data_IF_792788242322
#
_entry.id   IF_792788242322
#
_cell.length_a   1.000
_cell.length_b   1.000
_cell.length_c   1.000
_cell.angle_alpha   90.00
_cell.angle_beta   90.00
_cell.angle_gamma   90.00
#
_symmetry.space_group_name_H-M   'P 1'
#
loop_
_entity.id
_entity.type
_entity.pdbx_description
1 polymer ?
#
# COMPACT_ATOMS: atom_id res chain seq x y z
N UNK A 1 23.69 7.62 -16.81
CA UNK A 1 24.95 7.23 -15.66
C UNK A 1 25.19 7.52 -14.46
N UNK A 2 24.48 8.76 -13.88
CA UNK A 2 24.51 9.13 -12.49
C UNK A 2 23.62 8.18 -11.27
N UNK A 3 22.90 7.44 -11.66
CA UNK A 3 21.64 6.80 -10.60
C UNK A 3 22.91 5.18 -10.31
N UNK A 4 23.62 4.79 -11.10
CA UNK A 4 24.11 3.44 -10.87
C UNK A 4 25.42 3.64 -9.99
N UNK A 5 25.75 5.21 -9.68
CA UNK A 5 27.32 5.38 -8.59
C UNK A 5 25.88 5.64 -7.08
N UNK A 6 24.89 6.18 -7.16
CA UNK A 6 24.43 6.04 -5.94
C UNK A 6 24.08 4.71 -5.06
N UNK A 7 23.46 3.85 -5.59
CA UNK A 7 23.43 2.11 -5.16
C UNK A 7 24.93 1.64 -4.79
N UNK A 8 25.59 1.64 -5.13
CA UNK A 8 27.26 1.06 -4.68
C UNK A 8 27.33 2.08 -3.37
N UNK A 9 27.10 3.46 -3.45
CA UNK A 9 27.00 4.17 -2.30
C UNK A 9 26.79 4.06 -0.87
N UNK A 10 25.04 3.64 -1.36
CA UNK A 10 24.36 3.22 -0.35
C UNK A 10 24.54 1.99 0.30
N UNK A 11 24.58 1.09 -0.39
CA UNK A 11 25.09 -0.15 -0.11
C UNK A 11 26.82 -0.41 0.60
N UNK A 12 27.61 0.75 0.32
CA UNK A 12 28.78 1.30 1.38
C UNK A 12 28.29 2.30 2.52
N UNK A 13 27.43 2.73 3.15
CA UNK A 13 27.43 3.42 3.83
C UNK A 13 26.26 2.15 4.99
N UNK A 14 26.01 1.33 4.79
CA UNK A 14 24.77 0.24 5.54
C UNK A 14 26.19 0.18 6.57
N UNK A 15 27.24 -0.09 5.97
CA UNK A 15 28.48 -0.74 7.02
C UNK A 15 29.18 0.36 8.55
N UNK A 16 28.13 1.14 8.74
CA UNK A 16 28.52 1.97 9.75
C UNK A 16 27.65 2.30 11.12
N UNK A 17 26.34 1.73 11.02
CA UNK A 17 25.61 1.60 11.98
C UNK A 17 26.21 0.57 12.77
N UNK A 18 27.45 0.40 14.04
CA UNK A 18 27.70 -0.27 14.88
C UNK A 18 27.64 0.68 15.99
N UNK A 19 26.38 0.77 16.60
CA UNK A 19 26.35 0.34 18.33
C UNK A 19 24.89 -0.20 18.78
N UNK A 20 24.65 -1.62 18.58
CA UNK A 20 24.09 -1.86 19.83
C UNK A 20 24.99 -1.97 20.69
N UNK A 21 24.03 -1.14 22.26
CA UNK A 21 24.86 -0.88 23.53
C UNK A 21 25.65 -2.10 24.13
N UNK A 22 27.03 -2.56 23.52
CA UNK A 22 27.52 -3.62 24.12
C UNK A 22 27.62 -3.34 25.98
N UNK A 23 27.05 -4.61 26.66
CA UNK A 23 26.65 -4.98 27.76
C UNK A 23 26.85 -6.83 27.45
N UNK A 24 27.97 -7.02 27.72
CA UNK A 24 28.76 -8.29 27.24
C UNK A 24 28.20 -9.36 27.58
N UNK A 25 27.19 -9.96 26.80
CA UNK A 25 27.19 -11.04 25.89
C UNK A 25 27.82 -11.58 24.82
N UNK A 26 28.78 -12.28 24.92
CA UNK A 26 29.48 -12.97 23.57
C UNK A 26 28.91 -13.66 23.08
N UNK A 27 28.22 -12.99 22.25
CA UNK A 27 26.61 -13.05 20.72
C UNK A 27 27.58 -13.09 19.64
N UNK A 28 27.23 -13.61 18.47
CA UNK A 28 27.92 -13.78 17.13
C UNK A 28 26.94 -13.59 16.16
N UNK A 29 26.78 -12.56 15.46
CA UNK A 29 26.25 -12.17 14.45
C UNK A 29 26.18 -12.46 12.90
N UNK A 30 25.36 -13.41 12.33
CA UNK A 30 25.97 -14.32 10.91
C UNK A 30 26.22 -13.21 9.81
N UNK A 31 27.48 -13.84 9.40
CA UNK A 31 27.82 -13.18 8.56
C UNK A 31 28.03 -13.41 7.26
N UNK A 32 27.15 -13.96 7.00
CA UNK A 32 26.65 -14.52 5.56
C UNK A 32 25.69 -15.41 5.99
N UNK A 33 24.39 -14.85 4.89
CA UNK A 33 23.03 -14.98 4.74
C UNK A 33 22.87 -15.27 3.16
N UNK A 34 22.45 -16.18 2.88
CA UNK A 34 21.95 -16.41 1.36
C UNK A 34 20.25 -16.42 1.14
N UNK A 35 20.17 -15.91 -0.09
CA UNK A 35 18.86 -15.76 -0.54
C UNK A 35 18.48 -16.53 -1.79
N UNK A 36 17.11 -16.91 -1.96
CA UNK A 36 16.78 -17.35 -2.95
C UNK A 36 16.07 -16.34 -3.85
N UNK A 37 15.47 -16.80 -5.10
CA UNK A 37 14.75 -15.63 -5.92
C UNK A 37 13.95 -15.12 -4.94
N UNK A 38 13.16 -13.66 -5.04
CA UNK A 38 12.11 -13.30 -4.32
C UNK A 38 10.66 -13.76 -5.48
N UNK A 39 9.80 -13.42 -4.64
CA UNK A 39 8.69 -14.22 -5.66
C UNK A 39 7.06 -13.35 -4.95
N UNK A 40 6.52 -12.58 -5.46
CA UNK A 40 5.02 -11.72 -5.73
C UNK A 40 4.05 -13.01 -5.33
N UNK A 41 3.60 -13.02 -3.96
CA UNK A 41 2.97 -13.71 -3.42
C UNK A 41 1.26 -13.62 -4.06
N UNK A 42 0.79 -12.95 -5.20
CA UNK A 42 -0.61 -13.02 -5.40
C UNK A 42 -0.67 -13.93 -6.98
N UNK A 43 0.66 -13.92 -7.15
CA UNK A 43 0.61 -14.45 -9.25
C UNK A 43 1.71 -15.94 -8.86
N UNK A 44 2.43 -16.05 -8.05
CA UNK A 44 3.24 -16.96 -8.24
C UNK A 44 4.92 -16.80 -9.04
N UNK A 45 4.66 -15.95 -9.14
CA UNK A 45 5.84 -15.07 -10.19
C UNK A 45 6.91 -14.56 -9.72
N UNK A 46 7.82 -14.46 -10.50
CA UNK A 46 9.52 -13.93 -9.68
C UNK A 46 9.07 -12.40 -9.82
N UNK A 47 9.67 -11.87 -8.46
CA UNK A 47 9.26 -9.75 -8.20
C UNK A 47 10.66 -9.54 -9.59
N UNK A 48 9.49 -8.70 -10.25
CA UNK A 48 10.03 -8.04 -11.04
C UNK A 48 9.80 -6.29 -10.98
N UNK A 49 10.00 -5.32 -11.69
CA UNK A 49 9.94 -4.00 -11.97
C UNK A 49 8.40 -3.31 -11.41
N UNK A 50 7.62 -4.08 -12.13
CA UNK A 50 5.96 -3.97 -11.63
C UNK A 50 5.60 -3.68 -9.88
N UNK A 51 6.53 -4.57 -8.87
CA UNK A 51 6.41 -4.79 -7.39
C UNK A 51 7.20 -4.02 -6.96
N UNK A 52 9.33 -3.65 -7.61
CA UNK A 52 9.84 -3.00 -7.52
C UNK A 52 11.32 -3.84 -7.69
N UNK A 53 12.02 -2.69 -7.47
CA UNK A 53 13.95 -3.42 -7.44
C UNK A 53 14.40 -3.89 -6.28
N UNK A 54 14.73 -5.26 -5.70
CA UNK A 54 15.18 -5.52 -4.66
C UNK A 54 16.58 -6.26 -4.81
N UNK A 55 17.59 -5.97 -3.62
CA UNK A 55 19.05 -6.65 -3.49
C UNK A 55 19.04 -6.89 -2.51
N UNK A 56 19.21 -8.48 -2.37
CA UNK A 56 19.80 -8.78 -0.64
C UNK A 56 20.90 -9.63 -0.50
N UNK A 57 21.57 -8.80 0.17
CA UNK A 57 23.17 -9.36 0.33
C UNK A 57 23.56 -9.33 2.13
N UNK A 58 23.79 -10.74 2.58
CA UNK A 58 24.78 -10.45 3.85
C UNK A 58 24.03 -9.47 4.73
N UNK A 59 23.29 -10.42 5.15
CA UNK A 59 22.33 -9.32 6.42
C UNK A 59 21.33 -7.71 6.02
N UNK A 60 21.57 -7.40 4.31
CA UNK A 60 21.25 -6.06 3.66
C UNK A 60 20.35 -6.53 2.76
N UNK A 61 18.81 -5.86 3.11
CA UNK A 61 17.79 -5.85 1.91
C UNK A 61 17.28 -4.76 1.40
N UNK A 62 17.61 -4.57 0.39
CA UNK A 62 17.33 -3.18 0.08
C UNK A 62 16.46 -3.21 -1.26
N UNK A 63 15.00 -2.11 -1.09
CA UNK A 63 14.37 -2.18 -1.87
C UNK A 63 13.92 -0.72 -2.67
N UNK A 64 13.85 -0.58 -4.22
CA UNK A 64 14.20 0.33 -4.76
C UNK A 64 13.02 0.80 -5.96
N UNK A 65 11.89 1.68 -5.93
CA UNK A 65 10.74 1.97 -6.52
C UNK A 65 9.66 0.45 -5.84
N UNK A 66 9.47 0.23 -4.85
CA UNK A 66 8.61 -0.97 -4.19
C UNK A 66 7.12 0.13 -4.44
N UNK A 67 6.14 -0.90 -4.81
CA UNK A 67 4.68 -0.57 -5.54
C UNK A 67 4.33 -0.60 -3.70
N UNK A 68 3.51 -0.02 -3.42
CA UNK A 68 2.60 -0.08 -2.50
C UNK A 68 1.22 -0.92 -2.29
N UNK A 69 0.99 -1.74 -1.17
CA UNK A 69 0.55 -2.95 -1.01
C UNK A 69 0.74 -4.19 -1.66
N UNK A 70 2.25 -4.37 -2.15
CA UNK A 70 2.56 -4.85 -2.62
C UNK A 70 2.90 -6.23 -1.37
N UNK A 71 2.92 -7.79 -1.97
CA UNK A 71 3.32 -9.03 -0.82
C UNK A 71 3.92 -9.55 -1.91
N UNK A 72 5.45 -9.82 -1.18
CA UNK A 72 6.61 -10.78 -1.83
C UNK A 72 7.05 -11.42 -0.47
N UNK A 73 7.63 -12.46 -1.43
CA UNK A 73 8.51 -13.74 -0.75
C UNK A 73 10.22 -13.74 -0.74
N UNK A 74 10.70 -13.45 0.60
CA UNK A 74 12.23 -13.87 -0.02
C UNK A 74 12.52 -14.88 1.14
N UNK A 75 12.57 -15.89 0.05
CA UNK A 75 13.21 -17.15 0.80
C UNK A 75 15.01 -17.06 0.91
N UNK A 76 15.30 -17.71 2.15
CA UNK A 76 16.10 -17.98 3.16
C UNK A 76 16.99 -19.30 2.33
N UNK A 77 17.96 -19.28 1.94
CA UNK A 77 18.55 -20.47 1.40
C UNK A 77 19.65 -21.56 2.39
N UNK A 78 19.43 -22.59 2.34
CA UNK A 78 20.19 -24.14 3.43
C UNK A 78 21.44 -23.37 3.18
N UNK A 79 21.88 -24.07 4.39
CA UNK A 79 23.46 -23.46 4.35
C UNK A 79 24.48 -23.06 3.69
N UNK A 80 23.66 -21.24 3.97
CA UNK A 80 24.09 -20.15 3.44
C UNK A 80 24.34 -19.36 4.96
N UNK A 81 23.78 -19.52 6.40
CA UNK A 81 24.35 -19.17 7.11
C UNK A 81 25.45 -19.13 8.15
N UNK A 82 26.27 -18.54 8.10
CA UNK A 82 27.61 -18.68 8.88
C UNK A 82 28.22 -17.64 9.56
N UNK A 83 28.14 -18.11 10.92
CA UNK A 83 28.72 -17.61 12.36
C UNK A 83 30.31 -17.70 11.41
N UNK A 84 31.37 -16.26 11.54
CA UNK A 84 32.84 -16.50 11.61
C UNK A 84 33.41 -15.68 12.85
N UNK A 85 34.06 -16.66 13.17
CA UNK A 85 35.19 -15.56 14.48
C UNK A 85 36.18 -15.73 13.16
N UNK A 86 37.49 -15.23 13.61
CA UNK A 86 38.67 -14.90 13.46
C UNK A 86 39.25 -16.74 13.17
N UNK A 87 39.10 -17.56 13.56
CA UNK A 87 39.56 -18.90 13.84
C UNK A 87 38.77 -19.58 13.83
N UNK A 88 37.50 -19.74 13.51
CA UNK A 88 36.78 -21.00 12.82
C UNK A 88 35.05 -20.00 12.30
N UNK A 89 34.37 -20.92 11.11
CA UNK A 89 33.24 -20.99 10.51
C UNK A 89 32.35 -21.94 11.36
N UNK A 90 31.02 -21.70 11.76
CA UNK A 90 29.83 -22.40 11.88
C UNK A 90 28.43 -22.18 10.76
N UNK A 91 28.31 -23.41 10.06
CA UNK A 91 27.10 -23.12 9.51
C UNK A 91 25.98 -23.61 10.42
N UNK A 92 24.99 -23.32 10.30
CA UNK A 92 23.71 -23.76 10.52
C UNK A 92 22.80 -23.24 9.81
N UNK A 93 22.21 -24.92 9.51
CA UNK A 93 20.64 -24.70 8.53
C UNK A 93 19.90 -24.35 8.97
N UNK A 94 18.75 -24.44 7.87
CA UNK A 94 17.66 -23.33 7.90
C UNK A 94 16.55 -24.18 8.28
N UNK A 95 16.64 -25.61 8.52
CA UNK A 95 15.49 -26.59 9.51
C UNK A 95 16.01 -26.52 11.11
N UNK A 96 17.43 -25.79 11.64
CA UNK A 96 17.74 -25.55 12.89
C UNK A 96 16.60 -23.69 13.40
N UNK A 97 17.16 -23.40 12.45
CA UNK A 97 16.71 -22.04 12.62
C UNK A 97 14.96 -22.02 12.68
N UNK A 98 14.41 -22.38 11.72
CA UNK A 98 12.95 -22.55 11.90
C UNK A 98 12.31 -22.80 13.05
N UNK A 99 12.77 -23.81 14.16
CA UNK A 99 12.80 -24.08 15.15
C UNK A 99 12.52 -23.27 16.30
N UNK A 100 10.98 -22.81 16.69
CA UNK A 100 10.88 -21.76 17.53
C UNK A 100 11.18 -22.37 18.88
N UNK A 101 11.54 -23.41 19.30
CA UNK A 101 11.84 -24.20 20.72
C UNK A 101 13.74 -23.14 20.41
N UNK A 102 13.96 -23.16 19.30
CA UNK A 102 15.60 -23.10 19.60
C UNK A 102 16.06 -21.48 18.79
N UNK A 103 15.25 -20.64 18.15
CA UNK A 103 15.19 -19.66 17.47
C UNK A 103 13.96 -18.49 18.35
N UNK A 104 14.51 -17.38 18.42
CA UNK A 104 13.07 -16.14 18.34
C UNK A 104 13.48 -15.47 17.00
N UNK A 105 12.23 -15.21 16.37
CA UNK A 105 11.64 -14.05 15.40
C UNK A 105 11.55 -13.33 15.97
N UNK A 106 12.18 -12.11 15.76
CA UNK A 106 11.46 -10.48 15.94
C UNK A 106 11.97 -10.28 15.14
N UNK A 107 10.94 -8.58 14.78
CA UNK A 107 11.10 -7.51 13.73
C UNK A 107 10.92 -6.60 14.47
N UNK A 108 11.86 -5.26 14.28
CA UNK A 108 11.88 -4.39 14.64
C UNK A 108 11.24 -2.64 13.94
N UNK A 109 10.60 -1.76 13.74
CA UNK A 109 10.87 -1.26 12.43
C UNK A 109 10.70 0.01 12.80
N UNK A 110 11.70 0.58 11.82
CA UNK A 110 12.28 2.28 12.02
C UNK A 110 11.16 3.16 11.41
N UNK A 111 11.98 3.95 10.56
CA UNK A 111 11.22 4.68 9.60
C UNK A 111 9.73 4.14 9.39
N UNK A 112 8.84 5.11 9.06
CA UNK A 112 7.98 4.88 8.30
C UNK A 112 7.38 3.21 8.50
N UNK A 113 7.74 2.44 9.60
CA UNK A 113 6.74 1.26 10.02
C UNK A 113 5.74 0.93 9.31
N UNK A 114 4.92 1.81 9.97
CA UNK A 114 3.21 1.60 9.69
C UNK A 114 3.32 1.46 7.96
N UNK A 115 3.90 1.56 6.91
CA UNK A 115 4.14 1.30 5.80
C UNK A 115 4.31 -0.37 5.86
N UNK A 116 4.73 -1.01 6.47
CA UNK A 116 4.86 -2.50 6.74
C UNK A 116 3.57 -2.95 7.94
N UNK A 117 2.99 -3.74 6.88
CA UNK A 117 1.91 -3.69 7.57
C UNK A 117 2.13 -5.05 8.64
N UNK A 118 2.71 -5.94 7.58
CA UNK A 118 3.26 -7.29 8.56
C UNK A 118 4.60 -7.86 8.03
N UNK A 119 5.53 -8.46 8.53
CA UNK A 119 6.74 -8.96 8.19
C UNK A 119 6.50 -10.40 9.06
N UNK A 120 6.23 -11.57 8.76
CA UNK A 120 6.00 -12.74 8.74
C UNK A 120 7.11 -14.29 8.46
N UNK A 121 7.55 -14.70 9.22
CA UNK A 121 8.60 -16.19 8.89
C UNK A 121 7.67 -16.74 8.88
N UNK A 122 7.83 -17.54 6.83
CA UNK A 122 6.82 -18.83 6.62
C UNK A 122 7.86 -20.11 7.08
N UNK A 123 7.48 -20.93 7.85
CA UNK A 123 8.41 -22.37 7.85
C UNK A 123 7.98 -23.26 6.72
N UNK A 124 8.70 -24.18 6.23
CA UNK A 124 8.82 -24.95 5.26
C UNK A 124 7.79 -25.09 4.28
N UNK A 125 7.61 -23.56 3.36
CA UNK A 125 6.78 -22.63 2.51
C UNK A 125 7.02 -23.22 1.24
N UNK A 126 6.20 -23.75 0.64
CA UNK A 126 6.64 -23.95 -1.12
C UNK A 126 6.40 -22.73 -1.69
N UNK A 127 7.52 -22.50 -2.70
CA UNK A 127 7.52 -21.53 -3.21
C UNK A 127 8.05 -21.39 -4.85
N UNK A 128 7.02 -21.18 -5.57
CA UNK A 128 7.67 -21.58 -7.11
C UNK A 128 7.91 -23.02 -7.11
N UNK A 129 7.08 -24.19 -6.61
CA UNK A 129 7.23 -25.61 -6.49
C UNK A 129 8.81 -26.00 -5.74
N UNK A 130 9.25 -25.21 -5.42
CA UNK A 130 10.52 -25.05 -4.32
C UNK A 130 10.30 -25.10 -3.16
N UNK A 131 11.03 -26.42 -1.76
CA UNK A 131 10.33 -26.23 -0.81
C UNK A 131 11.75 -25.14 -0.10
N UNK A 132 10.85 -24.39 0.79
CA UNK A 132 12.37 -23.77 1.82
C UNK A 132 12.08 -23.74 3.18
N UNK A 133 12.62 -23.72 3.99
CA UNK A 133 12.58 -23.76 5.43
C UNK A 133 12.19 -23.19 6.29
N UNK A 134 12.83 -21.17 5.54
CA UNK A 134 12.58 -20.08 6.14
C UNK A 134 11.83 -19.01 5.00
N UNK A 135 10.86 -18.73 4.86
CA UNK A 135 10.96 -17.68 3.85
C UNK A 135 10.27 -16.20 4.75
N UNK A 136 10.78 -15.16 4.45
CA UNK A 136 9.96 -14.06 4.38
C UNK A 136 9.23 -13.48 4.32
N UNK A 137 8.05 -13.44 4.41
CA UNK A 137 7.01 -12.71 3.75
C UNK A 137 6.71 -11.15 4.34
N UNK A 138 6.82 -10.38 3.29
CA UNK A 138 6.63 -8.70 3.42
C UNK A 138 5.36 -8.68 3.06
N UNK A 139 4.27 -8.02 3.88
CA UNK A 139 2.70 -7.33 3.61
C UNK A 139 3.29 -6.05 3.63
N UNK A 140 3.08 -4.91 2.54
CA UNK A 140 3.16 -3.03 2.43
C UNK A 140 1.73 -2.78 2.63
N UNK A 141 1.83 -1.63 3.07
CA UNK A 141 0.65 -0.78 3.23
C UNK A 141 0.24 -0.11 2.09
N UNK A 142 -0.81 0.14 1.21
CA UNK A 142 -1.03 0.96 0.23
C UNK A 142 -0.65 2.91 0.39
N UNK A 143 -0.59 3.28 -0.16
CA UNK A 143 0.20 4.47 -0.08
C UNK A 143 -1.19 5.18 -1.18
N UNK A 144 -1.57 6.69 -0.74
CA UNK A 144 -2.14 7.60 -2.29
C UNK A 144 -1.07 9.14 -2.14
N UNK A 145 0.28 8.71 -1.85
CA UNK A 145 0.85 9.82 -1.91
C UNK A 145 1.44 9.76 -3.12
N UNK A 146 1.75 11.19 -3.25
CA UNK A 146 2.61 11.11 -4.74
C UNK A 146 3.95 11.31 -4.60
N UNK A 147 4.66 11.95 -3.19
CA UNK A 147 6.13 11.46 -3.00
C UNK A 147 6.30 10.15 -2.45
N UNK A 148 7.83 10.09 -2.94
CA UNK A 148 8.49 8.87 -2.10
C UNK A 148 8.69 8.70 -0.84
N UNK A 149 8.26 7.31 -0.01
CA UNK A 149 8.13 7.08 1.19
C UNK A 149 9.24 6.16 1.59
N UNK A 150 10.40 6.24 2.68
CA UNK A 150 11.18 5.41 3.01
C UNK A 150 11.11 4.77 4.03
N UNK A 151 10.90 3.47 4.02
CA UNK A 151 10.97 2.60 5.39
C UNK A 151 12.22 1.83 5.92
N UNK A 152 12.74 1.61 6.53
CA UNK A 152 13.30 0.85 7.21
C UNK A 152 13.08 -0.08 8.63
N UNK A 153 14.23 -0.69 8.94
CA UNK A 153 13.79 -1.55 10.18
C UNK A 153 14.86 -2.78 10.23
N UNK A 154 14.91 -3.69 11.12
CA UNK A 154 15.47 -4.71 11.29
C UNK A 154 14.95 -5.78 11.63
N UNK A 155 15.02 -6.92 10.82
CA UNK A 155 14.32 -8.45 11.41
C UNK A 155 15.72 -9.56 12.11
N UNK A 156 15.03 -10.22 12.87
CA UNK A 156 16.41 -10.64 14.06
C UNK A 156 15.70 -11.87 14.07
N UNK A 157 16.44 -13.70 14.17
CA UNK A 157 16.39 -14.75 14.85
C UNK A 157 17.73 -14.66 15.63
N UNK A 158 17.28 -14.60 17.12
CA UNK A 158 18.11 -14.96 17.65
C UNK A 158 17.80 -16.34 18.77
N UNK A 159 19.08 -17.17 18.51
CA UNK A 159 19.34 -18.18 19.47
C UNK A 159 18.90 -18.21 21.22
N UNK A 160 18.01 -19.07 21.18
CA UNK A 160 17.21 -18.71 22.94
C UNK A 160 18.40 -19.33 23.60
N UNK A 161 19.01 -20.08 23.83
CA UNK A 161 19.85 -20.89 24.89
C UNK A 161 21.39 -21.47 23.77
N UNK A 162 22.57 -22.05 24.06
CA UNK A 162 23.49 -22.97 23.80
C UNK A 162 22.95 -23.96 23.03
N UNK A 163 22.89 -24.63 21.78
CA UNK A 163 23.13 -25.86 21.37
C UNK A 163 23.36 -26.89 22.17
N UNK A 164 24.29 -26.67 23.33
CA UNK A 164 24.69 -27.43 24.38
C UNK A 164 23.53 -28.21 25.53
N UNK A 165 22.74 -27.17 25.52
CA UNK A 165 21.72 -27.40 26.64
C UNK A 165 20.67 -28.09 26.22
N UNK A 166 20.21 -28.49 24.85
CA UNK A 166 19.23 -29.28 24.15
C UNK A 166 19.64 -31.01 24.04
N UNK A 167 19.35 -31.55 25.05
CA UNK A 167 18.98 -33.05 24.68
C UNK A 167 17.95 -34.02 24.27
N UNK A 168 18.58 -35.23 24.19
CA UNK A 168 17.68 -36.38 23.62
C UNK A 168 17.10 -36.18 21.77
N UNK A 169 15.53 -35.87 22.04
CA UNK A 169 15.10 -35.76 20.15
C UNK A 169 15.28 -34.34 20.17
N UNK A 170 15.57 -33.68 21.26
CA UNK A 170 15.64 -31.88 20.54
C UNK A 170 17.23 -32.12 19.96
N UNK A 171 18.22 -32.62 20.34
CA UNK A 171 19.40 -32.30 20.35
C UNK A 171 19.61 -31.48 18.96
N UNK A 172 20.41 -30.48 18.59
CA UNK A 172 20.69 -29.91 17.47
C UNK A 172 22.00 -30.40 16.65
N UNK A 173 21.85 -30.51 15.60
CA UNK A 173 22.74 -31.03 14.81
C UNK A 173 24.38 -30.59 14.51
N UNK A 174 23.25 -28.83 14.54
CA UNK A 174 24.55 -27.65 13.95
C UNK A 174 25.02 -26.79 15.74
N UNK A 175 26.15 -26.39 15.36
CA UNK A 175 26.44 -25.51 16.96
C UNK A 175 26.03 -23.97 17.19
N UNK A 176 25.23 -23.29 18.01
CA UNK A 176 25.06 -22.03 18.34
C UNK A 176 24.96 -21.95 19.69
N UNK A 177 25.22 -20.57 19.84
CA UNK A 177 25.38 -20.14 21.45
C UNK A 177 24.23 -19.41 21.64
N UNK A 178 23.96 -19.55 23.26
CA UNK A 178 22.63 -18.37 23.69
C UNK A 178 23.06 -16.74 23.24
N UNK A 179 21.94 -15.95 22.73
CA UNK A 179 22.09 -14.79 21.66
C UNK A 179 22.96 -14.78 20.47
N UNK A 180 22.92 -15.93 20.29
CA UNK A 180 23.97 -15.87 18.48
C UNK A 180 22.61 -15.33 17.37
N UNK A 181 22.94 -14.08 16.83
CA UNK A 181 22.11 -13.05 16.15
C UNK A 181 21.81 -13.93 14.19
N UNK A 182 20.86 -13.83 13.71
CA UNK A 182 20.95 -13.91 12.47
C UNK A 182 19.94 -12.21 12.16
N UNK A 183 20.84 -11.26 11.80
CA UNK A 183 20.25 -9.46 11.46
C UNK A 183 20.17 -9.57 10.02
N UNK A 184 18.95 -9.02 9.78
CA UNK A 184 18.63 -8.65 8.00
C UNK A 184 17.56 -7.19 8.67
N UNK A 185 18.48 -6.37 8.26
CA UNK A 185 18.51 -4.87 7.93
C UNK A 185 17.74 -4.86 6.90
N UNK A 186 16.32 -4.61 6.61
CA UNK A 186 15.79 -3.54 5.84
C UNK A 186 15.74 -1.87 5.60
N UNK A 187 15.51 -2.32 4.00
CA UNK A 187 15.45 -0.62 3.29
C UNK A 187 14.48 -0.84 2.04
N UNK A 188 13.47 0.24 1.77
CA UNK A 188 12.74 0.38 0.82
C UNK A 188 12.66 1.64 0.71
N UNK A 189 12.66 2.26 -0.42
CA UNK A 189 12.13 3.07 -0.99
C UNK A 189 10.53 2.86 -1.89
N UNK A 190 9.62 3.04 -1.38
CA UNK A 190 8.13 3.03 -2.06
C UNK A 190 7.52 4.12 -2.28
N UNK A 191 6.88 3.85 -3.91
CA UNK A 191 6.93 5.03 -4.77
C UNK A 191 5.62 4.41 -5.52
N UNK A 192 4.46 5.24 -5.77
CA UNK A 192 3.63 5.13 -6.48
C UNK A 192 4.08 4.93 -7.85
N UNK A 193 3.09 5.06 -8.72
CA UNK A 193 3.59 4.40 -10.04
C UNK A 193 3.70 5.92 -10.47
N UNK A 194 4.70 6.90 -11.68
CA UNK A 194 4.40 7.88 -12.21
C UNK A 194 3.71 7.88 -13.77
N UNK A 195 2.30 8.48 -13.62
CA UNK A 195 1.94 8.55 -14.47
C UNK A 195 2.24 10.15 -15.33
N UNK A 196 2.44 10.51 -16.70
CA UNK A 196 2.22 11.62 -17.48
C UNK A 196 1.10 12.16 -18.64
N UNK A 197 1.66 13.16 -18.99
CA UNK A 197 0.41 13.07 -19.75
C UNK A 197 0.17 12.20 -21.10
N UNK A 198 -1.08 12.08 -21.19
CA UNK A 198 -1.34 11.03 -22.55
C UNK A 198 -0.81 9.71 -22.66
N UNK A 199 -0.34 9.27 -21.47
CA UNK A 199 0.16 7.82 -20.49
C UNK A 199 -1.55 7.35 -20.53
N UNK A 200 -1.44 6.09 -20.49
CA UNK A 200 -2.55 4.93 -20.27
C UNK A 200 -2.73 3.61 -19.20
N UNK A 201 -2.85 4.54 -18.03
CA UNK A 201 -2.24 3.01 -16.93
C UNK A 201 -3.45 2.04 -17.37
N UNK A 202 -3.51 1.07 -16.54
CA UNK A 202 -4.87 0.14 -16.62
C UNK A 202 -5.57 0.27 -15.16
N UNK A 203 -6.51 -0.56 -15.17
CA UNK A 203 -7.62 -0.26 -14.28
C UNK A 203 -7.12 -0.69 -13.31
N UNK A 204 -7.21 -0.50 -12.41
CA UNK A 204 -6.46 -0.81 -10.79
C UNK A 204 -5.41 -0.43 -10.08
N UNK A 205 -4.49 -0.03 -11.15
CA UNK A 205 -2.86 0.55 -11.02
C UNK A 205 -3.04 1.61 -9.84
N UNK A 206 -2.00 1.47 -9.25
CA UNK A 206 -1.50 2.48 -8.30
C UNK A 206 -0.46 3.41 -8.76
N UNK A 207 -1.29 4.60 -9.49
CA UNK A 207 -0.29 5.63 -10.28
C UNK A 207 -0.31 6.93 -9.71
N UNK A 208 0.30 7.93 -9.90
CA UNK A 208 -0.47 9.72 -9.84
C UNK A 208 0.61 9.71 -11.28
N UNK A 209 -0.89 11.25 -11.27
CA UNK A 209 -0.71 11.71 -12.38
C UNK A 209 0.37 13.19 -12.17
N UNK A 210 1.83 13.39 -12.75
CA UNK A 210 2.46 14.48 -12.91
C UNK A 210 1.79 15.28 -14.52
N UNK A 211 1.15 16.18 -13.98
CA UNK A 211 0.61 16.85 -15.24
C UNK A 211 1.66 18.16 -15.92
N UNK A 212 1.42 18.45 -17.14
CA UNK A 212 2.44 19.21 -17.95
C UNK A 212 1.75 20.49 -17.57
N UNK A 213 2.35 21.69 -16.56
CA UNK A 213 2.13 23.46 -16.55
C UNK A 213 1.40 23.61 -17.34
N UNK A 214 0.72 24.52 -17.47
CA UNK A 214 -0.32 25.60 -18.77
C UNK A 214 -0.41 24.94 -20.02
N UNK A 215 -0.62 23.22 -19.88
CA UNK A 215 -0.88 22.45 -20.85
C UNK A 215 -2.25 21.81 -20.74
N UNK A 216 -3.06 21.26 -21.97
CA UNK A 216 -4.32 20.43 -21.80
C UNK A 216 -3.70 19.34 -21.66
N UNK A 217 -4.12 18.40 -20.61
CA UNK A 217 -3.69 17.49 -19.98
C UNK A 217 -4.79 16.27 -20.24
N UNK A 218 -4.28 14.69 -20.52
CA UNK A 218 -5.08 13.79 -20.87
C UNK A 218 -4.81 12.71 -19.90
N UNK A 219 -5.68 11.86 -19.67
CA UNK A 219 -5.21 10.89 -18.94
C UNK A 219 -6.45 10.01 -19.36
N UNK A 220 -6.02 8.44 -19.59
CA UNK A 220 -7.38 7.19 -19.91
C UNK A 220 -6.86 5.87 -19.29
N UNK A 221 -7.99 5.54 -18.69
CA UNK A 221 -7.65 4.45 -17.56
C UNK A 221 -8.41 3.33 -18.54
N UNK A 222 -7.73 1.80 -18.05
CA UNK A 222 -8.03 0.73 -18.31
C UNK A 222 -8.55 0.61 -19.90
N UNK A 223 -8.01 0.78 -20.67
CA UNK A 223 -8.65 0.63 -22.28
C UNK A 223 -9.92 1.36 -22.68
N UNK A 224 -10.19 2.76 -22.80
CA UNK A 224 -11.24 3.18 -22.03
C UNK A 224 -12.04 3.22 -21.40
N UNK A 225 -11.97 3.22 -19.95
CA UNK A 225 -12.64 2.25 -18.93
C UNK A 225 -13.24 4.13 -18.44
N UNK A 226 -12.35 5.01 -18.66
CA UNK A 226 -12.23 6.47 -18.17
C UNK A 226 -11.42 7.10 -18.65
N UNK A 227 -11.86 8.79 -18.92
CA UNK A 227 -10.84 9.70 -19.46
C UNK A 227 -11.08 11.08 -18.51
N UNK A 228 -9.82 11.34 -18.49
CA UNK A 228 -9.90 12.74 -17.73
C UNK A 228 -9.04 13.70 -18.65
N UNK A 229 -9.94 14.63 -18.83
CA UNK A 229 -9.18 15.76 -19.78
C UNK A 229 -9.35 17.09 -19.07
N UNK A 230 -8.03 18.05 -19.13
CA UNK A 230 -7.98 19.03 -18.32
C UNK A 230 -7.18 20.26 -18.63
N UNK A 231 -6.81 21.58 -18.58
CA UNK A 231 -6.10 22.82 -19.15
C UNK A 231 -5.55 22.25 -17.40
N UNK A 232 -4.22 22.76 -17.36
CA UNK A 232 -3.26 22.73 -15.87
C UNK A 232 -3.16 23.92 -15.37
N UNK A 233 -3.34 24.40 -13.94
CA UNK A 233 -2.33 25.52 -13.67
C UNK A 233 -0.86 25.79 -13.97
N UNK A 234 -0.40 26.50 -13.80
CA UNK A 234 1.09 27.02 -13.97
C UNK A 234 2.06 26.36 -12.71
N UNK A 235 1.44 25.72 -12.21
CA UNK A 235 2.60 24.67 -10.90
C UNK A 235 1.34 23.83 -10.64
N UNK A 236 1.18 22.91 -11.43
CA UNK A 236 0.01 22.12 -11.20
C UNK A 236 0.89 20.65 -10.16
N UNK A 237 -0.30 20.81 -9.09
CA UNK A 237 -0.08 20.26 -8.05
C UNK A 237 -0.29 18.10 -8.71
N UNK A 238 0.68 17.35 -8.67
CA UNK A 238 0.61 16.49 -8.84
C UNK A 238 -0.84 15.51 -8.06
N UNK A 239 -1.32 14.47 -8.50
CA UNK A 239 -2.50 13.58 -7.50
C UNK A 239 -2.80 12.36 -7.89
N UNK A 240 -3.06 11.71 -6.89
CA UNK A 240 -3.22 10.04 -7.04
C UNK A 240 -4.08 9.82 -7.84
N UNK A 241 -4.23 9.13 -8.96
CA UNK A 241 -4.70 8.76 -10.10
C UNK A 241 -5.28 7.23 -10.27
N UNK A 242 -5.89 6.63 -9.11
CA UNK A 242 -6.07 5.05 -9.47
C UNK A 242 -7.52 5.06 -9.48
N UNK A 243 -7.98 4.42 -10.66
CA UNK A 243 -9.16 4.16 -11.14
C UNK A 243 -9.53 2.63 -10.82
N UNK A 244 -10.42 2.20 -9.99
CA UNK A 244 -11.07 1.24 -9.71
C UNK A 244 -12.19 0.95 -10.18
N UNK A 245 -12.20 -0.22 -10.99
CA UNK A 245 -13.34 -1.26 -11.58
C UNK A 245 -14.23 -2.40 -10.50
N UNK A 246 -13.47 -2.40 -9.50
CA UNK A 246 -14.20 -3.68 -8.82
C UNK A 246 -15.41 -3.90 -8.49
N UNK A 247 -16.23 -4.54 -8.22
CA UNK A 247 -17.49 -4.68 -7.60
C UNK A 247 -17.70 -4.65 -6.56
N UNK A 248 -18.23 -3.71 -6.01
CA UNK A 248 -18.75 -3.51 -4.36
C UNK A 248 -19.97 -4.06 -4.38
N UNK A 249 -20.06 -5.36 -3.46
CA UNK A 249 -20.79 -6.43 -3.65
C UNK A 249 -22.03 -5.64 -2.35
N UNK A 250 -21.64 -4.96 -1.64
CA UNK A 250 -22.43 -4.45 -0.74
C UNK A 250 -23.80 -3.94 -1.16
N UNK A 251 -23.20 -2.82 -2.05
CA UNK A 251 -24.01 -1.90 -3.09
C UNK A 251 -24.63 -2.46 -3.65
N UNK A 252 -24.05 -3.71 -4.44
CA UNK A 252 -25.06 -4.52 -5.64
C UNK A 252 -26.24 -5.27 -4.23
N UNK A 253 -25.71 -5.75 -3.54
CA UNK A 253 -27.01 -6.42 -2.66
C UNK A 253 -27.96 -5.37 -1.67
N UNK A 254 -27.34 -4.23 -1.96
CA UNK A 254 -28.39 -3.30 -1.31
C UNK A 254 -29.48 -2.45 -2.22
N UNK A 255 -28.73 -2.00 -2.76
CA UNK A 255 -29.63 -0.89 -4.43
C UNK A 255 -29.58 -1.81 -5.73
N UNK A 256 -29.06 -2.96 -6.20
CA UNK A 256 -29.20 -3.37 -7.28
C UNK A 256 -30.02 -4.71 -7.29
N UNK A 257 -29.66 -5.53 -6.13
CA UNK A 257 -30.42 -6.90 -6.17
C UNK A 257 -31.95 -6.70 -5.81
N UNK A 258 -32.14 -5.77 -5.20
CA UNK A 258 -33.81 -5.41 -5.25
C UNK A 258 -34.71 -5.12 -6.84
N UNK A 259 -33.99 -4.35 -7.68
CA UNK A 259 -34.36 -4.47 -8.67
C UNK A 259 -34.06 -5.11 -10.23
N UNK A 260 -33.30 -5.95 -9.80
CA UNK A 260 -32.21 -6.90 -10.85
C UNK A 260 -31.52 -5.74 -11.63
N UNK A 261 -30.80 -5.20 -10.96
CA UNK A 261 -29.93 -3.91 -11.66
C UNK A 261 -28.62 -4.87 -12.30
N UNK A 262 -28.16 -4.60 -13.39
CA UNK A 262 -26.57 -4.25 -13.83
C UNK A 262 -26.16 -3.05 -13.21
N UNK A 263 -24.79 -3.18 -12.38
CA UNK A 263 -23.64 -2.13 -11.74
C UNK A 263 -22.75 -2.38 -12.27
N UNK A 264 -21.91 -1.29 -12.63
CA UNK A 264 -20.63 -0.84 -13.15
C UNK A 264 -20.04 0.39 -12.53
N UNK A 265 -18.44 0.19 -12.38
CA UNK A 265 -17.76 0.56 -10.65
C UNK A 265 -17.32 1.81 -11.41
N UNK A 266 -17.08 2.94 -11.28
CA UNK A 266 -15.90 3.74 -11.26
C UNK A 266 -15.68 4.45 -9.90
N UNK A 267 -14.51 3.84 -9.13
CA UNK A 267 -13.97 4.08 -8.06
C UNK A 267 -12.75 5.31 -8.32
N UNK A 268 -12.39 6.24 -8.58
CA UNK A 268 -11.52 7.53 -8.21
C UNK A 268 -10.81 7.27 -7.18
N UNK A 269 -9.89 6.45 -6.21
CA UNK A 269 -9.62 6.34 -4.91
C UNK A 269 -9.35 7.42 -4.81
N UNK A 270 -9.96 7.49 -3.51
CA UNK A 270 -9.24 9.10 -2.61
C UNK A 270 -10.03 10.22 -3.23
N UNK A 271 -11.06 9.81 -4.17
CA UNK A 271 -11.98 11.59 -4.68
C UNK A 271 -10.91 12.30 -5.07
N UNK A 272 -9.82 12.52 -5.53
CA UNK A 272 -9.04 13.19 -5.87
C UNK A 272 -8.73 14.88 -6.35
N UNK A 273 -8.70 15.98 -6.21
CA UNK A 273 -8.90 17.16 -6.79
C UNK A 273 -8.13 17.48 -8.14
N UNK A 274 -8.45 18.03 -9.25
CA UNK A 274 -7.68 18.39 -10.28
C UNK A 274 -7.34 19.90 -9.93
N UNK A 275 -6.34 20.01 -10.31
CA UNK A 275 -5.40 20.93 -10.33
C UNK A 275 -5.84 21.81 -11.76
N UNK A 276 -6.59 22.61 -11.71
CA UNK A 276 -6.93 23.10 -12.65
C UNK A 276 -7.90 24.24 -12.44
N UNK A 277 -7.50 25.55 -13.23
CA UNK A 277 -7.72 26.74 -13.62
C UNK A 277 -9.21 26.41 -13.75
N UNK A 278 -10.37 25.89 -14.60
CA UNK A 278 -11.20 25.85 -15.02
C UNK A 278 -12.34 24.04 -14.57
N UNK A 279 -13.14 23.60 -15.05
CA UNK A 279 -13.60 22.08 -14.68
C UNK A 279 -13.00 21.21 -15.58
N UNK A 280 -12.47 20.39 -15.09
CA UNK A 280 -11.85 18.82 -16.02
C UNK A 280 -13.35 18.27 -16.60
N UNK A 281 -12.62 18.14 -17.66
CA UNK A 281 -13.91 16.95 -18.47
C UNK A 281 -13.85 15.51 -17.84
N UNK A 282 -14.50 15.05 -17.14
CA UNK A 282 -14.36 13.22 -16.79
C UNK A 282 -15.24 12.69 -17.48
N UNK A 283 -15.25 11.55 -18.39
CA UNK A 283 -15.70 10.70 -19.31
C UNK A 283 -15.61 9.35 -18.43
N UNK A 284 -16.73 8.62 -18.08
CA UNK A 284 -16.96 7.82 -17.91
C UNK A 284 -17.36 6.77 -19.01
N UNK A 285 -16.37 6.00 -19.82
CA UNK A 285 -16.27 5.02 -20.53
C UNK A 285 -17.43 3.52 -20.55
N UNK A 286 -17.74 3.47 -21.90
CA UNK A 286 -19.07 2.22 -22.03
C UNK A 286 -18.29 0.90 -21.63
N UNK A 287 -18.90 0.30 -20.24
CA UNK A 287 -18.16 -0.81 -19.82
C UNK A 287 -18.33 -2.29 -20.65
N UNK A 288 -19.46 -2.15 -21.11
CA UNK A 288 -19.52 -3.25 -21.97
C UNK A 288 -18.81 -3.65 -23.22
N UNK A 289 -18.64 -4.72 -23.72
CA UNK A 289 -18.39 -4.68 -25.33
C UNK A 289 -19.56 -4.31 -26.25
N UNK A 290 -19.46 -4.19 -27.00
CA UNK A 290 -20.47 -4.21 -28.23
C UNK A 290 -20.67 -5.16 -29.37
N UNK A 291 -19.72 -5.96 -28.71
CA UNK A 291 -19.41 -7.92 -29.50
C UNK A 291 -20.60 -8.60 -28.50
N UNK A 292 -20.61 -8.48 -27.42
CA UNK A 292 -21.09 -9.49 -26.15
C UNK A 292 -22.15 -9.90 -26.84
N UNK A 293 -22.53 -10.85 -26.81
CA UNK A 293 -23.72 -12.11 -27.66
C UNK A 293 -24.85 -11.92 -26.17
N UNK A 294 -24.35 -11.60 -25.15
CA UNK A 294 -25.50 -11.87 -24.10
C UNK A 294 -26.62 -10.73 -23.73
N UNK A 295 -25.95 -9.69 -23.02
CA UNK A 295 -26.54 -8.29 -23.37
C UNK A 295 -25.84 -7.02 -23.31
N UNK A 296 -26.82 -6.27 -24.06
CA UNK A 296 -25.76 -4.64 -24.41
C UNK A 296 -27.21 -3.68 -23.83
N UNK A 297 -27.11 -3.22 -23.05
CA UNK A 297 -27.68 -1.69 -22.43
C UNK A 297 -27.55 -0.33 -23.46
N UNK A 298 -29.11 0.32 -23.62
CA UNK A 298 -28.90 1.64 -24.31
C UNK A 298 -28.07 2.37 -23.39
N UNK A 299 -27.03 2.68 -24.17
CA UNK A 299 -26.32 4.21 -23.28
C UNK A 299 -26.93 5.09 -22.73
N UNK A 300 -28.14 5.55 -23.65
CA UNK A 300 -29.00 6.91 -23.79
C UNK A 300 -29.76 6.53 -22.17
N UNK A 301 -29.93 5.24 -21.92
CA UNK A 301 -31.39 4.92 -20.88
C UNK A 301 -30.47 4.51 -19.74
N UNK A 302 -29.28 4.51 -19.42
CA UNK A 302 -28.44 4.33 -18.14
C UNK A 302 -28.71 5.28 -16.92
N UNK A 303 -28.45 4.98 -15.61
CA UNK A 303 -28.63 5.78 -14.89
C UNK A 303 -27.21 5.82 -14.18
N UNK A 304 -26.54 7.24 -13.41
CA UNK A 304 -25.69 6.95 -13.20
C UNK A 304 -25.95 7.66 -11.65
N UNK A 305 -25.26 6.99 -10.46
CA UNK A 305 -25.55 7.54 -8.85
C UNK A 305 -23.68 8.26 -8.83
N UNK A 306 -23.66 9.36 -7.91
CA UNK A 306 -22.61 9.34 -6.93
C UNK A 306 -22.39 8.55 -5.86
N UNK A 307 -21.62 8.01 -5.27
CA UNK A 307 -21.76 7.27 -3.67
C UNK A 307 -20.83 8.42 -2.98
N UNK A 308 -21.22 8.72 -1.68
CA UNK A 308 -20.52 9.66 -0.82
C UNK A 308 -20.00 9.12 0.26
N UNK A 309 -19.37 9.53 1.11
CA UNK A 309 -18.32 8.97 2.22
C UNK A 309 -19.33 7.76 3.13
N UNK A 310 -20.35 7.79 3.22
CA UNK A 310 -21.80 7.29 4.33
C UNK A 310 -21.68 5.93 3.37
N UNK A 311 -22.11 5.99 2.40
CA UNK A 311 -22.26 4.96 0.98
C UNK A 311 -23.73 4.76 0.73
N UNK A 312 -24.14 6.06 0.42
CA UNK A 312 -25.36 6.67 -0.17
C UNK A 312 -25.33 6.82 -1.34
N UNK A 313 -25.98 6.63 -2.03
CA UNK A 313 -26.40 7.02 -3.39
C UNK A 313 -26.92 7.94 -3.72
N UNK A 314 -26.51 9.45 -4.55
CA UNK A 314 -27.70 10.57 -5.17
C UNK A 314 -27.05 10.20 -6.68
N UNK A 315 -28.77 10.32 -7.18
CA UNK A 315 -28.80 10.55 -8.73
C UNK A 315 -28.27 11.65 -9.56
N UNK A 316 -26.86 11.68 -10.30
CA UNK A 316 -26.39 12.46 -11.10
C UNK A 316 -26.50 12.47 -12.52
N UNK A 317 -27.57 11.33 -13.03
CA UNK A 317 -27.39 10.91 -14.78
C UNK A 317 -27.95 12.65 -15.48
N UNK A 318 -28.27 13.29 -14.79
CA UNK A 318 -28.83 14.69 -15.13
C UNK A 318 -27.24 15.78 -15.29
N UNK A 319 -26.34 15.01 -14.49
CA UNK A 319 -25.21 16.01 -14.87
C UNK A 319 -24.16 15.80 -15.89
N UNK A 320 -24.32 14.34 -16.36
CA UNK A 320 -23.85 13.81 -17.42
C UNK A 320 -24.81 13.83 -19.02
N UNK A 321 -23.73 13.33 -19.91
CA UNK A 321 -24.54 14.09 -21.24
C UNK A 321 -23.34 12.49 -21.91
N UNK A 322 -24.08 11.32 -22.69
CA UNK A 322 -23.63 10.71 -23.72
C UNK A 322 -23.21 11.13 -24.67
N UNK A 323 -22.35 10.93 -24.75
CA UNK A 323 -21.74 10.70 -26.64
C UNK A 323 -20.53 9.58 -27.27
N UNK A 324 -20.61 9.42 -28.38
CA UNK A 324 -19.38 8.51 -28.98
C UNK A 324 -18.76 9.26 -29.80
N UNK A 325 -18.61 10.51 -29.57
CA UNK A 325 -17.57 11.36 -30.52
C UNK A 325 -16.80 12.56 -30.36
N UNK A 326 -17.85 13.05 -28.87
CA UNK A 326 -17.42 14.46 -29.04
C UNK A 326 -16.31 14.63 -27.24
N UNK A 327 -16.02 13.66 -27.02
CA UNK A 327 -14.95 13.36 -25.82
C UNK A 327 -13.47 12.65 -26.14
N UNK A 328 -12.54 12.41 -25.56
CA UNK A 328 -11.70 11.66 -25.60
C UNK A 328 -11.53 10.28 -25.83
N UNK A 329 -13.23 9.70 -25.29
CA UNK A 329 -13.44 7.96 -25.48
C UNK A 329 -15.11 8.15 -25.52
N UNK A 330 -15.61 6.95 -26.17
CA UNK A 330 -17.18 7.16 -26.13
C UNK A 330 -17.87 6.58 -24.79
N UNK A 331 -18.46 7.64 -24.61
CA UNK A 331 -19.39 7.36 -22.73
C UNK A 331 -19.80 8.48 -22.27
N UNK A 332 -20.14 8.80 -20.85
CA UNK A 332 -21.06 9.85 -20.52
C UNK A 332 -19.73 10.79 -19.43
N UNK A 333 -19.89 11.83 -19.92
CA UNK A 333 -19.59 13.09 -19.83
C UNK A 333 -19.64 14.30 -18.63
N UNK A 334 -19.24 14.95 -18.00
CA UNK A 334 -19.32 16.01 -17.16
C UNK A 334 -18.24 16.47 -17.02
N UNK A 335 -18.27 18.13 -16.08
CA UNK A 335 -17.42 19.01 -15.73
C UNK A 335 -17.36 18.79 -14.23
N UNK A 336 -16.48 18.67 -14.12
CA UNK A 336 -16.00 18.66 -12.58
C UNK A 336 -14.39 19.14 -12.19
N UNK A 337 -14.20 19.40 -10.53
CA UNK A 337 -13.09 19.89 -10.02
C UNK A 337 -12.33 18.29 -9.14
N UNK A 338 -13.72 17.43 -8.68
CA UNK A 338 -13.20 16.45 -7.70
C UNK A 338 -13.44 14.86 -8.44
N UNK A 339 -12.83 14.23 -8.06
CA UNK A 339 -13.28 12.95 -9.19
C UNK A 339 -14.07 12.42 -8.26
N UNK A 340 -15.04 11.61 -8.47
CA UNK A 340 -16.09 10.67 -7.35
C UNK A 340 -15.53 9.28 -7.71
N UNK A 341 -16.90 8.80 -6.70
CA UNK A 341 -17.31 7.04 -6.64
C UNK A 341 -18.48 6.97 -7.34
N UNK A 342 -18.22 6.57 -8.85
CA UNK A 342 -19.62 6.24 -9.50
C UNK A 342 -20.11 5.15 -10.11
N UNK A 343 -21.32 4.58 -9.94
CA UNK A 343 -22.06 4.11 -10.48
C UNK A 343 -22.67 4.08 -11.22
N UNK A 344 -22.67 2.97 -12.69
CA UNK A 344 -23.64 3.23 -13.61
C UNK A 344 -24.40 1.85 -13.55
N UNK A 345 -25.78 2.61 -13.93
CA UNK A 345 -26.86 1.35 -13.92
C UNK A 345 -27.61 1.09 -14.75
N UNK A 346 -28.16 0.18 -15.36
CA UNK A 346 -29.19 -0.07 -16.17
C UNK A 346 -30.29 -0.10 -16.24
N UNK A 347 -30.87 0.14 -15.36
CA UNK A 347 -32.16 0.26 -14.30
C UNK A 347 -31.93 0.94 -13.23
N UNK A 348 -33.58 1.92 -12.85
CA UNK A 348 -33.66 2.45 -11.95
C UNK A 348 -33.90 2.33 -10.71
N UNK A 349 -32.68 2.38 -9.48
CA UNK A 349 -32.76 2.59 -8.03
C UNK A 349 -33.39 3.34 -7.24
N UNK A 350 -33.65 1.96 -6.33
CA UNK A 350 -34.78 2.73 -4.89
C UNK A 350 -33.93 3.67 -4.13
N UNK A 351 -33.19 4.89 -4.61
CA UNK A 351 -32.47 5.08 -3.48
C UNK A 351 -32.77 5.91 -2.32
N UNK A 352 -33.99 6.41 -2.52
CA UNK A 352 -34.82 7.47 -1.31
C UNK A 352 -34.94 6.27 -0.58
N UNK A 353 -35.69 5.11 -0.63
CA UNK A 353 -36.47 4.18 0.14
C UNK A 353 -35.20 3.45 1.23
N UNK A 354 -34.04 3.32 0.50
CA UNK A 354 -32.54 2.85 1.34
C UNK A 354 -32.03 3.61 2.05
N UNK A 355 -31.94 4.96 1.63
CA UNK A 355 -30.86 6.10 2.33
C UNK A 355 -31.74 6.48 3.75
N UNK A 356 -32.61 6.33 3.46
CA UNK A 356 -33.72 6.68 4.35
C UNK A 356 -33.68 5.88 5.26
N UNK A 357 -33.51 4.33 5.27
CA UNK A 357 -33.82 3.45 6.59
C UNK A 357 -32.51 3.44 7.00
N UNK A 358 -31.33 3.52 6.26
CA UNK A 358 -29.94 4.35 7.11
C UNK A 358 -29.66 5.28 8.05
N UNK A 359 -30.80 6.22 7.92
CA UNK A 359 -31.18 7.40 9.16
C UNK A 359 -31.97 7.54 9.70
N UNK A 360 -32.32 6.13 10.48
CA UNK A 360 -33.05 5.69 11.20
C UNK A 360 -32.68 4.86 12.50
N UNK A 361 -31.64 4.59 12.27
CA UNK A 361 -30.60 3.34 13.40
C UNK A 361 -29.80 3.85 13.92
N UNK A 362 -29.37 5.46 14.20
CA UNK A 362 -28.78 6.54 14.70
C UNK A 362 -29.08 6.88 16.20
N UNK A 363 -30.59 6.44 16.27
CA UNK A 363 -31.56 6.69 17.47
C UNK A 363 -31.38 5.97 18.76
N UNK A 364 -30.75 5.11 19.07
CA UNK A 364 -30.85 4.13 20.19
C UNK A 364 -30.04 4.73 21.32
N UNK A 365 -29.41 5.94 21.49
CA UNK A 365 -29.49 6.74 22.29
C UNK A 365 -30.72 6.37 23.77
N UNK A 366 -30.42 5.26 24.11
CA UNK A 366 -31.72 5.10 25.34
C UNK A 366 -30.97 5.62 26.80
N UNK A 367 -31.26 6.77 27.55
CA UNK A 367 -31.23 6.87 28.62
C UNK A 367 -30.76 5.73 29.57
N UNK A 368 -29.89 6.13 30.48
CA UNK A 368 -29.52 5.65 31.69
C UNK A 368 -28.48 6.26 32.29
N UNK A 369 -29.49 6.75 33.60
CA UNK A 369 -29.08 7.69 34.25
C UNK A 369 -27.94 6.79 35.42
N UNK A 370 -26.66 7.28 35.42
CA UNK A 370 -25.64 7.31 36.37
C UNK A 370 -26.33 6.86 37.77
N UNK A 371 -25.78 5.90 38.69
CA UNK A 371 -24.91 6.11 39.56
C UNK A 371 -23.49 5.52 39.73
N UNK A 372 -22.83 6.29 40.32
CA UNK A 372 -21.34 5.91 40.72
C UNK A 372 -21.09 5.04 41.45
N UNK A 373 -19.73 4.02 40.90
CA UNK A 373 -19.28 3.46 41.91
C UNK A 373 -18.42 2.30 41.37
N UNK A 374 -16.99 2.55 40.83
CA UNK A 374 -16.05 1.45 40.12
C UNK A 374 -15.72 -0.23 40.11
N UNK A 375 -15.45 -0.61 39.19
CA UNK A 375 -14.29 -1.62 38.92
C UNK A 375 -14.48 -1.79 37.57
N UNK A 376 -13.23 -2.18 36.82
CA UNK A 376 -12.77 -2.70 35.87
C UNK A 376 -13.09 -4.23 35.78
N UNK A 377 -13.91 -4.46 34.27
CA UNK A 377 -13.61 -5.96 33.76
C UNK A 377 -13.43 -5.65 31.83
N UNK A 378 -12.73 -5.94 31.71
CA UNK A 378 -12.29 -5.42 30.06
C UNK A 378 -13.00 -6.63 29.34
N UNK A 379 -13.94 -5.89 28.12
CA UNK A 379 -14.26 -7.19 27.12
C UNK A 379 -14.24 -6.40 25.82
N UNK A 380 -13.41 -6.80 24.80
CA UNK A 380 -13.07 -7.66 23.74
C UNK A 380 -14.53 -7.13 22.67
N UNK A 381 -13.77 -6.80 21.87
CA UNK A 381 -13.81 -7.02 20.00
C UNK A 381 -14.74 -6.44 19.66
N UNK A 382 -14.87 -5.44 19.39
CA UNK A 382 -15.03 -4.62 17.43
C UNK A 382 -14.87 -3.15 17.67
N UNK A 383 -13.66 -3.39 17.62
CA UNK A 383 -13.79 -1.67 17.17
C UNK A 383 -13.52 -1.27 15.35
N UNK A 384 -14.58 -0.82 14.72
CA UNK A 384 -14.82 0.31 14.28
C UNK A 384 -13.60 1.12 13.64
N UNK A 385 -12.97 0.91 12.46
CA UNK A 385 -11.92 1.26 11.62
C UNK A 385 -12.31 2.32 11.06
N UNK A 386 -12.74 3.46 11.52
CA UNK A 386 -13.25 4.65 10.19
C UNK A 386 -11.91 5.22 10.17
N UNK A 387 -10.88 5.09 8.75
CA UNK A 387 -9.99 5.95 8.45
C UNK A 387 -10.23 6.94 8.01
N UNK A 388 -10.18 7.93 9.89
CA UNK A 388 -9.88 9.48 9.46
C UNK A 388 -8.52 9.83 8.55
N UNK A 389 -8.52 9.98 7.55
CA UNK A 389 -7.42 10.30 6.91
C UNK A 389 -6.83 12.28 7.34
N UNK A 390 -6.54 12.05 8.02
CA UNK A 390 -6.08 13.30 8.95
C UNK A 390 -4.94 14.62 8.06
N UNK A 391 -5.66 14.94 6.98
CA UNK A 391 -4.87 16.22 6.33
C UNK A 391 -4.04 17.33 7.19
N UNK A 392 -2.80 16.86 7.52
CA UNK A 392 -1.84 17.33 8.08
C UNK A 392 -1.24 18.43 7.08
N UNK A 393 -1.84 19.70 6.97
CA UNK A 393 -1.65 20.72 6.16
C UNK A 393 -0.55 21.83 6.98
N UNK A 394 0.84 21.23 6.54
CA UNK A 394 1.57 22.23 6.91
C UNK A 394 2.12 23.60 6.48
N UNK A 395 1.33 24.62 7.36
CA UNK A 395 1.62 25.93 6.85
C UNK A 395 3.22 26.27 7.64
N UNK A 396 4.02 26.20 7.04
CA UNK A 396 4.88 27.00 7.38
C UNK A 396 4.99 28.86 7.42
N UNK A 397 4.81 29.26 8.58
CA UNK A 397 4.19 30.52 8.81
C UNK A 397 5.83 30.86 8.61
N UNK A 398 6.40 31.80 7.78
CA UNK A 398 8.09 32.24 7.99
C UNK A 398 8.06 33.44 8.64
N UNK A 399 8.09 33.43 9.79
CA UNK A 399 8.29 34.77 10.84
C UNK A 399 9.52 35.33 10.41
N UNK A 400 9.40 36.89 9.59
CA UNK A 400 10.43 37.19 9.46
C UNK A 400 10.39 38.16 10.83
N UNK A 401 11.85 37.65 11.92
CA UNK A 401 12.42 38.19 12.47
C UNK A 401 13.15 39.24 12.42
N UNK A 402 12.60 40.80 12.24
CA UNK A 402 12.42 41.85 12.30
C UNK A 402 13.50 42.13 13.65
N UNK A 403 15.73 42.12 12.86
CA UNK A 403 16.35 42.80 14.36
C UNK A 403 16.27 44.12 14.45
N UNK A 404 16.25 44.84 15.27
CA UNK A 404 16.48 46.29 16.14
C UNK A 404 17.31 46.41 15.95
N UNK A 405 18.04 47.86 15.33
CA UNK A 405 19.30 48.22 15.18
C UNK A 405 19.27 49.18 16.85
N UNK A 406 19.52 49.14 17.80
CA UNK A 406 20.02 49.51 19.06
C UNK A 406 20.93 50.82 18.74
N UNK A 407 20.69 51.58 18.21
CA UNK A 407 21.64 53.41 18.41
C UNK A 407 21.92 53.55 19.62
N UNK A 408 23.52 53.43 20.08
CA UNK A 408 23.63 54.77 21.10
C UNK A 408 24.64 55.44 21.05
N UNK A 409 24.75 56.43 20.32
CA UNK A 409 25.67 57.97 20.25
C UNK A 409 26.79 58.08 21.50
N UNK A 410 27.99 58.60 21.66
CA UNK A 410 28.70 58.89 22.03
C UNK A 410 29.85 58.38 23.49
#
# INVERSE_FOLDING_TARGET
MKKILSGILAAAMVMSFASVAALAVDYNTATTIGYGTMWNDKDDEAVDSSVGTFTAVNGSFDGEDVRPGSIFLLPITDDSITWSSDTTTTTVNTDEIKNDDYFKFDVDKDTNGKMIKKISLLTDKKVNGTRYDLVLKFELADSYTTDEIHTDGTITLEAKKDSTDFSGDKTPKNAFNDGDLISIDYSFWINNEKTENDDNPDSGDRVYFDPDDNDTNTLIWGDDRAALKFEADDDASKFYARLSTSTDRTLYAEYGDPVDADLWFYDFVTNPTIPSTSRATLTLGIPWDEDDDDYIPDPESCFIYEKDADGNLTDVTDKFTFSEDDEEIPGWSMKTRVLGTYVLSDTELDIEAINADDEDDDDAAADVTTPDGGKDIPQTGSSDMVNVAVVAAVVSLTAAGAVAFKKSSK
#
